data_IF_903751102553
#
_entry.id   IF_903751102553
#
_cell.length_a   1.000
_cell.length_b   1.000
_cell.length_c   1.000
_cell.angle_alpha   90.00
_cell.angle_beta   90.00
_cell.angle_gamma   90.00
#
_symmetry.space_group_name_H-M   'P 1'
#
loop_
_entity.id
_entity.type
_entity.pdbx_description
1 polymer ?
#
# COMPACT_ATOMS: atom_id res chain seq x y z
N UNK A 1 -9.90 6.63 -2.21
CA UNK A 1 -9.14 5.56 -1.79
C UNK A 1 -8.92 4.53 -1.35
N UNK A 2 -8.36 3.75 -1.91
CA UNK A 2 -8.83 1.97 -1.64
C UNK A 2 -7.66 1.21 -1.28
N UNK A 3 -7.90 0.27 0.01
CA UNK A 3 -6.51 -0.34 0.73
C UNK A 3 -6.55 -1.59 0.22
N UNK A 4 -5.60 -2.14 -0.20
CA UNK A 4 -5.22 -3.36 -0.68
C UNK A 4 -4.09 -4.07 0.47
N UNK A 5 -4.53 -5.14 1.33
CA UNK A 5 -3.80 -5.50 2.29
C UNK A 5 -4.47 -6.81 2.79
N UNK A 6 -2.82 -7.84 3.53
CA UNK A 6 -3.37 -8.64 3.90
C UNK A 6 -4.06 -8.78 4.75
N UNK A 7 -5.06 -10.04 5.44
CA UNK A 7 -6.17 -10.54 5.73
C UNK A 7 -5.81 -10.19 7.21
N UNK A 8 -5.15 -9.73 7.93
CA UNK A 8 -4.67 -9.21 9.39
C UNK A 8 -4.85 -7.88 9.25
N UNK A 9 -4.51 -7.19 8.39
CA UNK A 9 -4.27 -5.76 8.56
C UNK A 9 -5.77 -5.29 8.04
N UNK A 10 -6.32 -5.96 7.10
CA UNK A 10 -7.99 -5.72 6.51
C UNK A 10 -9.19 -6.08 7.85
N UNK A 11 -8.63 -6.83 8.45
CA UNK A 11 -9.50 -7.15 9.95
C UNK A 11 -9.19 -5.58 10.67
N UNK A 12 -8.11 -5.57 10.90
CA UNK A 12 -8.15 -4.26 11.77
C UNK A 12 -8.42 -3.00 11.72
N UNK A 13 -8.66 -2.69 9.86
CA UNK A 13 -8.80 -1.51 9.19
C UNK A 13 -10.47 -1.28 9.26
N UNK A 14 -11.01 -2.90 9.39
CA UNK A 14 -12.51 -2.91 9.19
C UNK A 14 -13.15 -2.35 11.08
N UNK A 15 -12.63 -2.85 11.95
CA UNK A 15 -12.57 -2.60 13.28
C UNK A 15 -12.15 -1.37 13.53
N UNK A 16 -11.75 -0.40 12.55
CA UNK A 16 -11.23 1.13 12.46
C UNK A 16 -12.58 1.99 11.88
N UNK A 17 -13.69 1.14 11.47
CA UNK A 17 -14.31 1.89 10.51
C UNK A 17 -14.14 1.92 8.77
N UNK A 18 -13.04 1.52 8.07
CA UNK A 18 -12.30 1.87 6.79
C UNK A 18 -13.37 0.68 6.05
N UNK A 19 -14.03 1.60 5.04
CA UNK A 19 -14.93 0.68 4.28
C UNK A 19 -14.21 0.18 2.69
N UNK A 20 -13.49 0.68 1.99
CA UNK A 20 -12.57 0.47 1.11
C UNK A 20 -11.60 -0.31 1.20
N UNK A 21 -11.86 -1.57 1.77
CA UNK A 21 -10.71 -2.43 1.56
C UNK A 21 -10.64 -3.64 1.47
N UNK A 22 -9.81 -4.07 0.08
CA UNK A 22 -9.53 -4.90 -0.55
C UNK A 22 -8.36 -6.24 0.17
N UNK A 23 -9.33 -7.78 0.57
CA UNK A 23 -8.03 -9.05 0.62
C UNK A 23 -7.62 -9.44 -0.38
N UNK A 24 -5.89 -8.66 -0.46
CA UNK A 24 -4.96 -9.49 -1.62
C UNK A 24 -4.35 -10.20 -0.72
N UNK A 25 -4.04 -11.61 -1.71
CA UNK A 25 -2.83 -12.04 -1.86
C UNK A 25 -1.36 -12.07 -3.36
N UNK A 26 -0.61 -12.44 -2.82
CA UNK A 26 0.66 -12.11 -3.98
C UNK A 26 0.20 -12.88 -5.26
N UNK A 27 -0.77 -13.82 -4.99
CA UNK A 27 -1.29 -14.52 -6.86
C UNK A 27 -2.36 -13.63 -7.69
N UNK A 28 -3.42 -12.36 -6.20
CA UNK A 28 -4.18 -11.64 -7.02
C UNK A 28 -4.15 -10.06 -7.20
N UNK A 29 -2.69 -10.14 -6.46
CA UNK A 29 -2.75 -8.31 -6.06
C UNK A 29 -2.96 -7.36 -7.15
N UNK A 30 -2.57 -7.98 -8.58
CA UNK A 30 -2.17 -7.11 -9.65
C UNK A 30 -3.55 -7.06 -10.31
N UNK A 31 -4.37 -8.34 -10.17
CA UNK A 31 -5.90 -7.96 -10.69
C UNK A 31 -6.80 -7.19 -9.43
N UNK A 32 -6.55 -6.79 -8.03
CA UNK A 32 -7.19 -6.28 -7.35
C UNK A 32 -6.67 -4.52 -7.28
N UNK A 33 -5.56 -4.43 -7.63
CA UNK A 33 -5.00 -3.24 -7.91
C UNK A 33 -5.51 -2.65 -9.24
N UNK A 34 -5.65 -3.11 -10.44
CA UNK A 34 -6.01 -2.46 -11.87
C UNK A 34 -8.01 -2.45 -11.63
N UNK A 35 -8.47 -3.27 -11.19
CA UNK A 35 -9.60 -3.47 -10.54
C UNK A 35 -10.12 -2.19 -9.61
N UNK A 36 -9.12 -1.87 -9.07
CA UNK A 36 -8.87 -0.66 -7.82
C UNK A 36 -9.14 0.43 -8.32
N UNK A 37 -8.28 0.61 -9.06
CA UNK A 37 -7.81 1.72 -10.32
C UNK A 37 -8.51 2.77 -11.14
N UNK A 38 -9.54 1.22 -11.55
CA UNK A 38 -10.79 1.62 -12.13
C UNK A 38 -11.40 3.26 -11.21
N UNK A 39 -11.92 2.63 -10.17
CA UNK A 39 -12.58 3.61 -9.32
C UNK A 39 -12.14 5.01 -8.76
N UNK A 40 -10.76 4.43 -8.19
CA UNK A 40 -10.09 5.51 -7.26
C UNK A 40 -8.89 5.85 -7.93
N UNK A 41 -8.60 6.93 -7.38
CA UNK A 41 -7.45 7.36 -7.79
C UNK A 41 -5.76 7.41 -7.05
N UNK A 42 -6.30 7.05 -5.84
CA UNK A 42 -5.67 6.93 -4.41
C UNK A 42 -5.72 5.58 -3.94
N UNK A 43 -4.64 4.50 -4.30
CA UNK A 43 -4.44 3.26 -4.06
C UNK A 43 -3.38 2.79 -3.31
N UNK A 44 -3.51 2.20 -1.48
CA UNK A 44 -2.64 2.33 -0.79
C UNK A 44 -2.07 0.76 -0.49
N UNK A 45 -0.87 0.32 -0.37
CA UNK A 45 -0.87 -1.09 -0.69
C UNK A 45 -0.06 -1.63 0.69
N UNK A 46 0.26 -3.00 0.76
CA UNK A 46 1.21 -3.01 2.16
C UNK A 46 2.51 -3.60 1.32
N UNK A 47 4.25 -3.52 1.30
CA UNK A 47 4.99 -3.59 0.90
C UNK A 47 5.49 -5.08 0.67
N UNK A 48 4.77 -6.16 1.25
CA UNK A 48 4.80 -7.45 1.16
C UNK A 48 4.31 -7.61 -0.32
N UNK A 49 2.93 -7.37 -0.60
CA UNK A 49 2.29 -7.26 -1.90
C UNK A 49 2.52 -6.56 -2.74
N UNK A 50 2.70 -5.03 -2.43
CA UNK A 50 3.34 -4.23 -3.53
C UNK A 50 4.58 -5.19 -4.32
N UNK A 51 5.63 -6.10 -3.83
CA UNK A 51 6.61 -6.28 -4.35
C UNK A 51 6.16 -7.56 -5.12
N UNK A 52 4.99 -8.46 -5.07
CA UNK A 52 4.25 -9.18 -5.92
C UNK A 52 3.88 -8.36 -7.37
N UNK A 53 3.79 -6.79 -7.26
CA UNK A 53 2.96 -6.53 -8.64
C UNK A 53 3.79 -5.40 -9.04
N UNK A 54 4.93 -4.87 -8.75
CA UNK A 54 5.68 -3.94 -9.11
C UNK A 54 5.69 -3.45 -10.56
N UNK A 55 5.20 -4.05 -11.69
CA UNK A 55 5.20 -4.21 -12.82
C UNK A 55 3.72 -3.16 -13.43
N UNK A 56 2.81 -3.58 -12.32
CA UNK A 56 1.70 -2.65 -12.57
C UNK A 56 1.57 -1.75 -11.57
N UNK A 57 2.11 -1.52 -10.47
CA UNK A 57 2.24 -0.62 -9.65
C UNK A 57 3.41 0.76 -10.41
N UNK A 58 3.68 0.84 -11.64
CA UNK A 58 5.04 1.46 -12.27
C UNK A 58 4.14 1.69 -13.23
N UNK A 59 3.07 0.89 -14.27
CA UNK A 59 2.64 1.47 -15.47
C UNK A 59 1.21 2.26 -14.13
N UNK A 60 1.18 1.71 -13.61
CA UNK A 60 -0.61 2.80 -12.44
C UNK A 60 -0.11 4.28 -12.41
N UNK A 61 1.52 4.42 -11.84
CA UNK A 61 2.13 5.30 -11.44
C UNK A 61 2.20 6.18 -12.96
N UNK A 62 2.46 5.58 -14.08
CA UNK A 62 2.81 6.47 -15.24
C UNK A 62 0.93 6.83 -15.67
N UNK A 63 0.52 6.34 -15.39
CA UNK A 63 -0.93 6.71 -15.61
C UNK A 63 -1.93 7.63 -14.72
N UNK A 64 -0.91 8.47 -13.95
CA UNK A 64 -1.37 9.56 -12.76
C UNK A 64 -1.85 8.95 -11.45
N UNK A 65 -2.04 7.52 -11.65
CA UNK A 65 -2.94 7.00 -10.15
C UNK A 65 -1.45 7.19 -9.25
N UNK A 66 -1.97 7.43 -7.61
CA UNK A 66 -1.43 7.67 -6.82
C UNK A 66 -1.09 6.40 -5.78
N UNK A 67 -0.28 5.71 -5.60
CA UNK A 67 0.21 4.65 -5.05
C UNK A 67 0.85 4.90 -3.89
N UNK A 68 0.44 4.64 -2.69
CA UNK A 68 0.83 4.85 -1.59
C UNK A 68 1.15 3.23 -0.70
N UNK A 69 2.45 3.05 -0.76
CA UNK A 69 3.14 1.55 0.19
C UNK A 69 3.42 1.91 1.74
N UNK A 70 2.68 1.21 2.27
CA UNK A 70 2.37 1.19 3.39
C UNK A 70 3.30 -0.25 4.06
N UNK A 71 3.55 -0.21 5.26
CA UNK A 71 4.70 -1.45 5.80
C UNK A 71 3.71 -2.17 6.40
N UNK A 72 4.02 -3.50 6.23
CA UNK A 72 3.17 -4.57 6.72
C UNK A 72 3.17 -4.69 8.36
N UNK A 73 2.35 -5.59 8.62
CA UNK A 73 2.43 -6.02 10.34
C UNK A 73 3.68 -6.06 10.78
N UNK A 74 4.59 -6.24 10.55
CA UNK A 74 5.99 -6.90 10.76
C UNK A 74 7.08 -5.51 10.88
N UNK A 75 6.88 -4.31 10.82
CA UNK A 75 7.37 -3.03 10.27
C UNK A 75 6.73 -2.18 11.54
N UNK A 76 5.85 -2.10 12.23
CA UNK A 76 5.71 -1.54 13.44
C UNK A 76 6.09 -0.55 14.16
N UNK A 77 7.52 -0.43 13.89
CA UNK A 77 8.41 0.53 14.88
C UNK A 77 8.83 1.78 14.42
N UNK A 78 9.69 2.93 15.17
CA UNK A 78 10.20 3.66 14.80
C UNK A 78 10.75 4.11 13.39
N UNK A 79 11.40 3.00 13.09
CA UNK A 79 12.24 2.70 11.72
C UNK A 79 11.04 3.07 10.68
N UNK A 80 10.38 2.46 10.45
CA UNK A 80 8.92 2.94 9.49
C UNK A 80 8.58 3.79 8.97
N UNK A 81 8.25 5.08 10.43
CA UNK A 81 8.45 6.55 9.95
C UNK A 81 9.43 7.03 9.46
N UNK A 82 10.96 6.79 10.03
CA UNK A 82 12.17 7.44 9.43
C UNK A 82 11.96 6.74 7.91
N UNK A 83 11.56 5.69 7.27
CA UNK A 83 12.01 4.90 6.30
C UNK A 83 10.97 5.90 5.42
N UNK A 84 10.06 5.89 6.10
CA UNK A 84 9.09 6.59 4.56
C UNK A 84 9.55 8.14 4.67
N UNK A 85 9.52 8.79 5.88
CA UNK A 85 10.41 10.21 5.75
C UNK A 85 11.54 10.31 4.33
N UNK A 86 12.45 9.51 4.56
CA UNK A 86 13.71 9.01 3.97
C UNK A 86 13.31 9.03 2.49
N UNK A 87 12.40 8.12 2.10
CA UNK A 87 11.62 7.78 0.62
C UNK A 87 11.30 8.52 0.26
N UNK A 88 10.40 9.85 0.60
CA UNK A 88 9.34 10.69 0.75
C UNK A 88 10.13 11.83 0.40
N UNK A 89 10.55 12.43 1.59
CA UNK A 89 11.47 13.60 1.89
C UNK A 89 13.11 14.00 1.28
N UNK A 90 14.01 12.76 1.13
CA UNK A 90 15.58 12.47 0.83
C UNK A 90 16.04 12.91 2.12
N UNK A 91 15.49 13.14 3.36
CA UNK A 91 16.55 13.35 4.95
C UNK A 91 16.09 12.77 6.04
N UNK A 92 17.44 12.86 6.69
CA UNK A 92 17.67 11.86 7.69
C UNK A 92 17.60 12.30 9.02
N UNK A 93 16.36 12.58 9.35
CA UNK A 93 16.01 12.84 10.77
C UNK A 93 17.40 12.18 11.88
N UNK A 94 18.41 12.49 12.21
CA UNK A 94 19.23 11.78 13.12
C UNK A 94 18.67 11.89 14.47
N UNK A 95 18.46 11.00 15.10
CA UNK A 95 18.32 10.91 16.71
C UNK A 95 19.58 11.40 17.36
#
# INVERSE_FOLDING_TARGET
MHFITDRLTAIGMGLAGLKKVSLATERDVSGILNKSSETEDILVITRGLATSAKEDIEKLRKSGKMIVEIPDRAGGGEDSINRIIREVVGFEVKS
#
